data_IF_974744400943
#
_entry.id   IF_974744400943
#
_cell.length_a   1.000
_cell.length_b   1.000
_cell.length_c   1.000
_cell.angle_alpha   90.00
_cell.angle_beta   90.00
_cell.angle_gamma   90.00
#
_symmetry.space_group_name_H-M   'P 1'
#
loop_
_entity.id
_entity.type
_entity.pdbx_description
1 polymer ?
#
# COMPACT_ATOMS: atom_id res chain seq x y z
N UNK A 1 11.88 9.82 29.20
CA UNK A 1 10.96 9.05 28.67
C UNK A 1 11.03 8.69 27.23
N UNK A 2 11.84 7.85 27.01
CA UNK A 2 12.70 7.36 25.67
C UNK A 2 11.51 6.23 25.20
N UNK A 3 10.57 6.37 24.76
CA UNK A 3 9.81 5.82 24.12
C UNK A 3 10.83 5.17 22.58
N UNK A 4 11.26 4.17 22.87
CA UNK A 4 12.39 3.67 21.54
C UNK A 4 10.64 2.85 20.80
N UNK A 5 10.51 3.21 19.96
CA UNK A 5 8.90 2.58 19.11
C UNK A 5 10.07 1.28 18.76
N UNK A 6 8.95 0.31 19.16
CA UNK A 6 8.96 -0.86 18.61
C UNK A 6 8.53 -1.01 17.94
N UNK A 7 9.28 -0.74 16.48
CA UNK A 7 8.71 -0.67 15.08
C UNK A 7 8.55 -2.90 14.91
N UNK A 8 7.49 -3.06 14.97
CA UNK A 8 6.89 -4.36 14.57
C UNK A 8 7.46 -4.64 12.79
N UNK A 9 8.76 -5.68 13.40
CA UNK A 9 9.29 -5.68 11.85
C UNK A 9 7.95 -6.23 10.95
N UNK A 10 7.83 -5.86 9.47
CA UNK A 10 6.32 -6.39 8.13
C UNK A 10 7.02 -8.10 8.30
N UNK A 11 6.19 -8.71 7.87
CA UNK A 11 6.30 -9.74 7.64
C UNK A 11 6.35 -9.54 6.39
N UNK A 12 6.97 -10.48 5.50
CA UNK A 12 7.08 -10.97 4.55
C UNK A 12 6.24 -10.34 3.73
N UNK A 13 4.66 -11.51 3.58
CA UNK A 13 3.53 -11.12 3.46
C UNK A 13 3.02 -9.67 3.38
N UNK A 14 3.23 -9.07 4.30
CA UNK A 14 2.98 -7.40 4.67
C UNK A 14 4.09 -6.60 3.64
N UNK A 15 5.58 -6.96 3.37
CA UNK A 15 6.28 -6.03 2.25
C UNK A 15 5.37 -6.78 0.85
N UNK A 16 5.55 -7.48 0.52
CA UNK A 16 4.43 -8.10 -0.52
C UNK A 16 3.44 -7.64 -0.98
N UNK A 17 2.56 -7.14 0.09
CA UNK A 17 0.95 -6.65 -0.35
C UNK A 17 1.23 -4.94 -1.09
N UNK A 18 2.51 -4.96 0.19
CA UNK A 18 2.92 -3.06 -0.21
C UNK A 18 3.14 -2.86 -1.87
N UNK A 19 3.62 -4.02 -2.62
CA UNK A 19 3.81 -3.87 -3.82
C UNK A 19 2.35 -3.34 -4.87
N UNK A 20 1.52 -4.10 -4.70
CA UNK A 20 0.52 -3.89 -5.30
C UNK A 20 0.11 -3.05 -4.86
N UNK A 21 -0.42 -2.60 -3.78
CA UNK A 21 -0.20 -0.85 -3.31
C UNK A 21 0.19 -0.08 -4.17
N UNK A 22 1.45 0.06 -4.87
CA UNK A 22 1.83 0.59 -5.03
C UNK A 22 1.91 0.18 -6.38
N UNK A 23 1.59 -0.80 -7.15
CA UNK A 23 0.97 -0.86 -8.61
C UNK A 23 -0.17 0.09 -8.80
N UNK A 24 -1.22 -0.20 -7.86
CA UNK A 24 -2.59 0.08 -8.30
C UNK A 24 -2.82 1.87 -7.74
N UNK A 25 -1.75 2.65 -7.43
CA UNK A 25 -1.69 3.80 -6.84
C UNK A 25 -1.03 4.53 -7.70
N UNK A 26 -0.13 3.94 -8.48
CA UNK A 26 0.75 4.72 -10.19
C UNK A 26 0.25 5.35 -10.65
N UNK A 27 -0.98 5.13 -11.46
CA UNK A 27 -2.16 5.38 -12.23
C UNK A 27 -2.05 6.95 -11.92
N UNK A 28 -2.92 6.93 -10.30
CA UNK A 28 -3.14 7.97 -9.68
C UNK A 28 -2.33 9.15 -9.41
N UNK A 29 -0.80 8.80 -9.20
CA UNK A 29 0.09 9.92 -9.29
C UNK A 29 0.75 9.86 -10.43
N UNK A 30 0.81 9.31 -11.84
CA UNK A 30 1.05 9.75 -13.29
C UNK A 30 -0.34 10.98 -13.24
N UNK A 31 -1.52 10.70 -13.05
CA UNK A 31 -2.42 11.57 -13.52
C UNK A 31 -2.63 13.00 -12.34
N UNK A 32 -2.60 13.03 -11.06
CA UNK A 32 -2.75 13.95 -10.38
C UNK A 32 -1.58 14.43 -9.64
N UNK A 33 -0.36 13.63 -10.43
CA UNK A 33 1.20 14.13 -9.41
C UNK A 33 1.79 13.46 -8.17
N UNK A 34 2.69 13.81 -7.86
CA UNK A 34 3.25 13.33 -6.60
C UNK A 34 3.24 14.20 -4.90
N UNK A 35 2.34 15.09 -4.85
CA UNK A 35 2.04 16.03 -4.22
C UNK A 35 0.92 16.03 -3.93
N UNK A 36 0.78 15.28 -2.93
CA UNK A 36 -0.88 15.03 -2.06
C UNK A 36 -1.58 16.17 -1.59
N UNK A 37 -0.57 17.51 -1.52
CA UNK A 37 -1.00 18.43 -0.74
C UNK A 37 -1.58 19.59 -1.33
N UNK A 38 -1.49 19.11 -2.93
CA UNK A 38 -2.01 19.98 -4.45
C UNK A 38 -3.28 18.99 -4.57
N UNK A 39 -3.62 18.00 -3.74
CA UNK A 39 -4.84 17.12 -4.18
C UNK A 39 -5.97 17.71 -3.60
N UNK A 40 -7.33 17.53 -3.73
CA UNK A 40 -8.55 17.96 -3.45
C UNK A 40 -8.66 16.50 -1.70
N UNK A 41 -9.43 16.66 -1.47
CA UNK A 41 -9.85 15.86 -0.66
C UNK A 41 -10.53 14.49 -0.72
N UNK A 42 -11.63 14.53 -1.59
CA UNK A 42 -11.40 13.63 -2.60
C UNK A 42 -10.86 12.58 -3.20
N UNK A 43 -9.85 13.35 -3.91
CA UNK A 43 -8.73 12.63 -4.60
C UNK A 43 -7.89 11.66 -3.46
N UNK A 44 -7.67 12.32 -2.66
CA UNK A 44 -6.53 11.90 -1.64
C UNK A 44 -7.07 10.36 -1.09
N UNK A 45 -9.01 10.34 -0.77
CA UNK A 45 -9.57 9.14 -0.05
C UNK A 45 -9.89 8.35 -1.17
N UNK A 46 -9.48 8.61 -2.64
CA UNK A 46 -9.56 7.86 -4.03
C UNK A 46 -8.14 7.35 -3.32
N UNK A 47 -7.37 7.44 -3.27
CA UNK A 47 -5.74 7.36 -3.41
C UNK A 47 -5.60 6.73 -1.99
N UNK A 48 -6.00 6.83 -1.11
CA UNK A 48 -5.50 5.86 0.00
C UNK A 48 -6.46 4.75 0.24
N UNK A 49 -7.78 4.66 -0.63
CA UNK A 49 -8.80 3.22 -0.86
C UNK A 49 -8.09 2.58 -2.16
N UNK A 50 -7.73 3.16 -2.76
CA UNK A 50 -6.45 2.53 -3.95
C UNK A 50 -5.55 2.06 -3.74
N UNK A 51 -4.58 2.23 -3.27
CA UNK A 51 -3.59 1.71 -2.18
C UNK A 51 -3.92 0.83 -1.37
N UNK A 52 -5.39 0.79 -0.52
CA UNK A 52 -5.36 -0.09 0.37
C UNK A 52 -5.99 -1.32 -0.28
N UNK A 53 -6.50 -1.20 -1.30
CA UNK A 53 -7.57 -2.21 -2.27
C UNK A 53 -6.28 -3.16 -2.65
N UNK A 54 -5.11 -2.70 -3.56
CA UNK A 54 -4.37 -3.41 -4.18
C UNK A 54 -3.42 -3.81 -3.12
N UNK A 55 -3.09 -3.59 -1.68
CA UNK A 55 -2.56 -4.31 -0.69
C UNK A 55 -2.95 -5.58 -0.39
N UNK A 56 -4.78 -5.12 -0.56
CA UNK A 56 -5.22 -6.53 0.02
C UNK A 56 -5.58 -7.26 -1.04
N UNK A 57 -5.38 -6.92 -2.36
CA UNK A 57 -5.30 -8.08 -3.75
C UNK A 57 -4.50 -8.69 -3.88
N UNK A 58 -3.06 -8.12 -3.39
CA UNK A 58 -2.06 -8.98 -3.56
C UNK A 58 -1.47 -9.73 -2.45
N UNK A 59 -2.24 -9.25 -1.34
CA UNK A 59 -2.04 -10.29 -0.33
C UNK A 59 -3.15 -11.29 -0.51
N UNK A 60 -4.70 -10.84 -1.06
CA UNK A 60 -5.25 -12.60 -1.35
C UNK A 60 -4.68 -13.27 -2.28
N UNK A 61 -4.23 -12.91 -3.82
CA UNK A 61 -3.09 -13.69 -4.40
C UNK A 61 -2.14 -14.00 -4.15
N UNK A 62 -1.32 -13.78 -2.95
CA UNK A 62 -0.90 -14.64 -2.24
C UNK A 62 -1.12 -16.28 -1.35
N UNK A 63 -1.78 -15.62 -1.00
CA UNK A 63 -2.38 -16.56 0.04
C UNK A 63 -3.44 -17.71 -0.86
N UNK A 64 -3.91 -17.52 -1.98
CA UNK A 64 -4.45 -18.36 -3.27
C UNK A 64 -3.65 -19.54 -4.16
N UNK A 65 -2.85 -18.66 -4.28
CA UNK A 65 -1.39 -19.25 -4.98
C UNK A 65 -0.53 -19.71 -4.08
N UNK A 66 -0.84 -20.45 -2.86
CA UNK A 66 0.19 -20.78 -2.07
C UNK A 66 1.43 -20.32 -1.94
N UNK A 67 1.66 -19.11 -3.15
CA UNK A 67 3.07 -18.16 -2.96
C UNK A 67 3.50 -17.43 -1.71
N UNK A 68 3.50 -18.17 -0.62
CA UNK A 68 3.70 -18.29 0.40
C UNK A 68 5.27 -17.62 0.29
N UNK A 69 5.71 -16.24 0.71
CA UNK A 69 7.06 -15.54 0.62
C UNK A 69 7.69 -16.08 2.31
N UNK A 70 8.26 -17.55 2.02
CA UNK A 70 9.26 -18.22 3.03
C UNK A 70 10.61 -17.88 2.86
#
# INVERSE_FOLDING_TARGET
>A
MEYIKNVRRRTPYELKAREGGVEAAGPLVEEYGPDLSAWSEEQVLIFVGTVWQGCADRMRSLIRDDQAPF
#
